data_IF_346799550532
#
_entry.id   IF_346799550532
#
_cell.length_a   1.000
_cell.length_b   1.000
_cell.length_c   1.000
_cell.angle_alpha   90.00
_cell.angle_beta   90.00
_cell.angle_gamma   90.00
#
_symmetry.space_group_name_H-M   'P 1'
#
loop_
_entity.id
_entity.type
_entity.pdbx_description
1 polymer ?
#
# COMPACT_ATOMS: atom_id res chain seq x y z
N UNK A 1 -31.57 -3.65 -6.56
CA UNK A 1 -31.29 -3.83 -6.67
C UNK A 1 -31.11 -3.61 -6.52
N UNK A 2 -30.99 -3.25 -6.23
CA UNK A 2 -30.04 -3.39 -6.83
C UNK A 2 -29.66 -3.23 -6.76
N UNK A 3 -29.69 -2.91 -7.07
CA UNK A 3 -28.76 -3.27 -6.94
C UNK A 3 -28.54 -2.52 -7.46
N UNK A 4 -28.62 -2.85 -6.83
CA UNK A 4 -27.77 -2.28 -7.03
C UNK A 4 -27.69 -2.04 -6.73
N UNK A 5 -27.38 -1.69 -6.65
CA UNK A 5 -27.15 -1.70 -6.86
C UNK A 5 -27.02 -1.22 -6.95
N UNK A 6 -26.74 -1.43 -6.97
CA UNK A 6 -26.09 -0.73 -6.70
C UNK A 6 -25.75 -0.75 -6.57
N UNK A 7 -25.55 -0.90 -6.75
CA UNK A 7 -25.79 -0.33 -7.10
C UNK A 7 -25.26 0.64 -6.99
N UNK A 8 -24.97 0.49 -7.04
CA UNK A 8 -24.31 1.32 -7.29
C UNK A 8 -24.57 1.83 -6.90
N UNK A 9 -24.05 1.90 -6.86
CA UNK A 9 -23.58 2.65 -6.40
C UNK A 9 -23.02 2.94 -6.59
N UNK A 10 -23.97 3.55 -6.93
CA UNK A 10 -23.61 4.78 -7.26
C UNK A 10 -21.95 4.64 -7.55
N UNK A 11 -21.75 3.80 -8.64
CA UNK A 11 -20.28 4.01 -8.63
C UNK A 11 -19.96 4.84 -9.49
N UNK A 12 -20.38 5.13 -10.37
CA UNK A 12 -19.85 6.53 -11.19
C UNK A 12 -19.69 7.77 -10.49
N UNK A 13 -20.61 8.38 -9.26
CA UNK A 13 -20.39 9.32 -8.53
C UNK A 13 -19.42 8.86 -7.14
N UNK A 14 -19.93 7.41 -7.02
CA UNK A 14 -18.55 7.42 -5.70
C UNK A 14 -17.20 7.24 -6.66
N UNK A 15 -17.06 7.06 -7.64
CA UNK A 15 -15.53 6.89 -7.96
C UNK A 15 -14.91 8.03 -8.39
N UNK A 16 -15.58 9.38 -8.60
CA UNK A 16 -15.16 10.23 -8.72
C UNK A 16 -14.53 10.80 -7.42
N UNK A 17 -15.40 10.95 -6.51
CA UNK A 17 -14.87 11.44 -5.15
C UNK A 17 -14.17 10.48 -4.53
N UNK A 18 -14.40 9.51 -5.00
CA UNK A 18 -13.63 8.11 -4.21
C UNK A 18 -11.79 8.19 -4.66
N UNK A 19 -11.97 9.17 -5.86
CA UNK A 19 -10.55 9.14 -6.63
C UNK A 19 -9.36 9.77 -5.55
N UNK A 20 -10.40 11.09 -5.39
CA UNK A 20 -9.32 12.35 -4.61
C UNK A 20 -8.98 11.72 -3.31
N UNK A 21 -10.36 11.07 -2.47
CA UNK A 21 -10.24 10.21 -1.36
C UNK A 21 -9.33 9.16 -1.24
N UNK A 22 -8.68 8.49 -2.23
CA UNK A 22 -8.11 7.43 -2.33
C UNK A 22 -6.86 7.70 -2.14
N UNK A 23 -6.73 8.88 -2.90
CA UNK A 23 -5.15 10.00 -3.15
C UNK A 23 -4.27 10.15 -1.81
N UNK A 24 -5.37 11.01 -1.06
CA UNK A 24 -5.13 11.36 0.12
C UNK A 24 -5.18 10.37 1.54
N UNK A 25 -5.72 9.45 0.98
CA UNK A 25 -5.37 8.15 1.88
C UNK A 25 -4.34 7.38 1.55
N UNK A 26 -4.18 7.26 0.68
CA UNK A 26 -3.50 6.63 0.28
C UNK A 26 -1.44 7.74 0.65
N UNK A 27 -1.45 8.39 0.33
CA UNK A 27 -0.73 9.57 0.63
C UNK A 27 0.02 9.62 2.46
N UNK A 28 -1.45 9.57 3.17
CA UNK A 28 -1.14 9.82 4.46
C UNK A 28 -0.78 8.30 5.00
N UNK A 29 -1.05 7.26 4.38
CA UNK A 29 -0.64 6.23 5.10
C UNK A 29 0.88 5.86 4.70
N UNK A 30 0.92 5.99 3.33
CA UNK A 30 2.75 6.19 2.79
C UNK A 30 3.59 6.92 4.21
N UNK A 31 2.92 8.52 4.15
CA UNK A 31 3.65 8.80 5.17
C UNK A 31 3.48 7.98 6.59
N UNK A 32 2.43 7.19 7.00
CA UNK A 32 2.30 6.82 8.88
C UNK A 32 3.65 6.03 8.49
N UNK A 33 3.48 5.12 7.20
CA UNK A 33 4.96 3.38 7.41
C UNK A 33 6.01 4.71 7.38
N UNK A 34 6.40 6.03 7.19
CA UNK A 34 7.19 6.05 6.55
C UNK A 34 7.94 6.75 8.16
N UNK A 35 6.76 7.01 8.95
CA UNK A 35 7.38 7.08 10.60
C UNK A 35 7.12 6.29 11.30
N UNK A 36 6.60 5.09 10.95
CA UNK A 36 6.56 4.14 11.73
C UNK A 36 8.07 3.02 11.74
N UNK A 37 8.50 3.49 10.53
CA UNK A 37 9.70 2.42 9.88
C UNK A 37 10.35 3.13 9.16
N UNK A 38 11.07 4.37 9.37
CA UNK A 38 12.01 5.50 8.46
C UNK A 38 13.36 4.37 8.31
N UNK A 39 13.52 4.92 6.87
CA UNK A 39 14.59 4.12 6.24
C UNK A 39 14.66 4.01 4.95
N UNK A 40 15.40 3.58 4.16
CA UNK A 40 15.71 3.51 2.45
C UNK A 40 15.62 2.41 2.04
N UNK A 41 15.36 1.05 2.90
CA UNK A 41 15.49 -0.31 2.37
C UNK A 41 14.55 -1.07 1.38
N UNK A 42 13.34 -0.17 1.19
CA UNK A 42 11.87 -0.64 0.82
C UNK A 42 11.69 1.17 0.18
N UNK A 43 11.49 0.30 -1.16
CA UNK A 43 10.38 1.39 -2.09
C UNK A 43 9.17 0.56 -2.37
N UNK A 44 7.82 1.68 -1.41
CA UNK A 44 6.75 0.79 -1.42
C UNK A 44 5.38 2.22 -2.59
N UNK A 45 5.52 1.64 -3.72
CA UNK A 45 4.71 1.91 -5.20
C UNK A 45 3.13 1.65 -4.98
N UNK A 46 2.54 2.82 -4.98
CA UNK A 46 1.06 2.78 -4.76
C UNK A 46 0.49 3.29 -6.28
N UNK A 47 1.06 2.94 -7.30
CA UNK A 47 0.77 3.91 -8.66
C UNK A 47 -1.23 4.27 -8.85
N UNK A 48 -1.36 5.22 -9.26
CA UNK A 48 -0.94 6.52 -9.44
C UNK A 48 -0.65 7.53 -8.37
N UNK A 49 -0.84 6.90 -7.25
CA UNK A 49 -1.01 7.88 -6.24
C UNK A 49 0.25 8.31 -5.30
N UNK A 50 1.12 7.70 -5.80
CA UNK A 50 2.48 7.62 -4.82
C UNK A 50 3.42 6.89 -4.63
N UNK A 51 4.43 7.07 -3.90
CA UNK A 51 5.68 6.43 -3.61
C UNK A 51 6.43 6.77 -2.69
N UNK A 52 6.94 5.79 -1.55
CA UNK A 52 7.93 6.47 -0.45
C UNK A 52 8.83 5.29 -0.20
N UNK A 53 9.95 5.05 0.78
CA UNK A 53 10.76 4.62 1.21
C UNK A 53 10.59 4.78 2.50
N UNK A 54 11.14 3.33 3.08
CA UNK A 54 10.69 3.12 3.90
C UNK A 54 11.69 1.82 4.71
N UNK A 55 11.87 1.35 6.04
CA UNK A 55 12.24 0.31 6.63
C UNK A 55 13.98 0.57 6.11
N UNK A 56 14.87 0.50 7.65
CA UNK A 56 16.17 0.16 7.53
C UNK A 56 16.47 -0.55 7.17
N UNK A 57 17.38 -0.58 6.92
CA UNK A 57 18.43 -1.70 6.28
C UNK A 57 19.97 -1.90 6.71
N UNK A 58 20.17 -2.73 6.73
CA UNK A 58 21.74 -3.04 6.79
C UNK A 58 22.70 -1.98 5.70
N UNK A 59 23.85 -1.67 6.10
CA UNK A 59 24.86 -1.34 4.98
C UNK A 59 24.49 -1.50 3.46
N UNK A 60 23.72 -0.11 2.67
CA UNK A 60 23.69 -0.12 1.27
C UNK A 60 24.69 -0.15 0.90
N UNK A 61 24.72 -1.17 -0.15
CA UNK A 61 26.07 -1.43 -0.83
C UNK A 61 25.32 -0.40 -2.67
N UNK A 62 26.67 0.00 -2.86
CA UNK A 62 26.34 1.00 -4.08
C UNK A 62 25.65 0.16 -5.21
N UNK A 63 24.84 -0.22 -6.18
CA UNK A 63 24.59 -1.02 -7.51
C UNK A 63 23.95 -1.77 -6.71
N UNK A 64 23.71 -1.96 -5.45
CA UNK A 64 22.68 -3.14 -5.41
C UNK A 64 20.87 -2.12 -4.72
N UNK A 65 20.01 -2.51 -5.82
CA UNK A 65 18.64 -2.02 -5.91
C UNK A 65 17.70 -2.00 -4.42
N UNK A 66 17.22 -1.03 -4.44
CA UNK A 66 16.38 -1.41 -3.24
C UNK A 66 15.14 -1.92 -3.15
N UNK A 67 14.73 -2.90 -2.20
CA UNK A 67 13.38 -3.67 -2.63
C UNK A 67 12.06 -2.91 -2.77
N UNK A 68 11.12 -3.32 -3.71
CA UNK A 68 9.98 -3.00 -4.18
C UNK A 68 8.94 -3.97 -3.68
N UNK A 69 8.03 -2.77 -3.45
CA UNK A 69 6.88 -3.66 -3.08
C UNK A 69 5.63 -2.68 -3.78
N UNK A 70 5.60 -3.09 -4.67
CA UNK A 70 4.01 -2.05 -5.64
C UNK A 70 2.84 -2.93 -5.58
N UNK A 71 1.81 -2.35 -4.93
CA UNK A 71 0.49 -2.69 -4.99
C UNK A 71 -0.72 -1.57 -5.64
N UNK A 72 -1.64 -1.66 -5.57
CA UNK A 72 -3.18 -0.90 -5.85
C UNK A 72 -3.30 -0.36 -4.86
N UNK A 73 -4.05 0.90 -4.95
CA UNK A 73 -4.64 1.21 -3.65
C UNK A 73 -5.19 0.74 -2.89
N UNK A 74 -6.38 0.30 -3.11
CA UNK A 74 -7.44 -0.52 -2.44
C UNK A 74 -6.60 -2.23 -1.88
N UNK A 75 -5.95 -2.58 -2.48
CA UNK A 75 -4.74 -3.23 -1.58
C UNK A 75 -4.34 -2.59 -0.70
N UNK A 76 -3.82 -1.71 -1.06
CA UNK A 76 -2.53 -0.80 0.16
C UNK A 76 -3.58 -0.59 1.36
N UNK A 77 -4.36 -0.18 0.78
CA UNK A 77 -5.14 0.80 2.17
C UNK A 77 -6.21 -0.67 2.91
N UNK A 78 -6.15 -1.67 2.17
CA UNK A 78 -6.54 -2.85 3.35
C UNK A 78 -5.28 -3.35 4.14
N UNK A 79 -4.63 -3.64 3.35
CA UNK A 79 -3.03 -3.87 4.39
C UNK A 79 -2.73 -2.73 5.42
N UNK A 80 -3.17 -1.44 5.55
CA UNK A 80 -2.82 -0.52 5.91
C UNK A 80 -3.77 -0.64 6.90
N UNK A 81 -5.07 -1.18 7.00
CA UNK A 81 -6.28 -1.08 7.89
C UNK A 81 -6.57 -2.02 8.56
N UNK A 82 -5.23 -2.98 8.31
CA UNK A 82 -5.86 -4.56 9.06
C UNK A 82 -6.78 -5.70 8.23
N UNK A 83 -7.73 -5.44 7.32
CA UNK A 83 -8.48 -5.85 6.54
C UNK A 83 -8.16 -7.25 5.65
N UNK A 84 -6.69 -6.42 5.39
CA UNK A 84 -6.42 -7.70 4.42
C UNK A 84 -4.27 -8.37 5.13
N UNK A 85 -3.98 -9.22 4.92
CA UNK A 85 -2.90 -9.88 5.36
C UNK A 85 -1.85 -9.57 4.39
N UNK A 86 -0.89 -9.80 4.88
CA UNK A 86 0.49 -9.48 3.90
C UNK A 86 0.36 -11.05 3.48
N UNK A 87 0.33 -12.22 4.02
CA UNK A 87 0.58 -13.39 3.35
C UNK A 87 -0.98 -13.46 2.19
N UNK A 88 -1.70 -13.04 2.24
CA UNK A 88 -2.46 -13.05 1.50
C UNK A 88 -2.66 -12.16 0.20
N UNK A 89 -2.64 -10.59 0.44
CA UNK A 89 -1.87 -10.16 -0.48
C UNK A 89 -0.73 -10.57 -1.79
N UNK A 90 0.04 -11.52 -0.98
CA UNK A 90 1.16 -11.77 -1.94
C UNK A 90 1.31 -13.28 -2.29
N UNK A 91 0.57 -14.05 -1.90
CA UNK A 91 -0.19 -15.34 -2.47
C UNK A 91 -1.00 -15.12 -3.46
N UNK A 92 -2.01 -13.80 -3.68
CA UNK A 92 -3.09 -13.91 -4.61
C UNK A 92 -2.98 -13.07 -5.90
N UNK A 93 -1.23 -12.80 -5.53
CA UNK A 93 -0.74 -11.61 -6.58
C UNK A 93 -1.25 -10.03 -6.16
N UNK A 94 -1.73 -9.74 -5.52
CA UNK A 94 -2.42 -8.53 -5.25
C UNK A 94 -1.23 -7.61 -5.13
N UNK A 95 -0.02 -8.23 -4.69
CA UNK A 95 0.76 -7.31 -4.44
C UNK A 95 1.77 -7.79 -4.55
N UNK A 96 3.08 -7.18 -5.87
CA UNK A 96 4.53 -7.29 -6.23
C UNK A 96 5.84 -6.94 -5.52
N UNK A 97 6.26 -7.89 -4.92
CA UNK A 97 7.02 -7.71 -4.43
C UNK A 97 8.84 -8.36 -4.50
N UNK A 98 9.62 -7.24 -4.54
CA UNK A 98 10.92 -7.73 -5.05
C UNK A 98 12.10 -7.18 -4.37
N UNK A 99 13.18 -8.29 -4.28
CA UNK A 99 14.29 -8.04 -3.19
C UNK A 99 14.12 -8.73 -1.91
N UNK A 100 15.38 -8.53 -1.27
CA UNK A 100 15.33 -9.11 -0.12
C UNK A 100 14.81 -8.51 1.18
N UNK A 101 14.51 -7.54 0.98
CA UNK A 101 13.85 -7.28 2.10
C UNK A 101 12.40 -6.10 2.55
N UNK A 102 11.19 -6.66 1.10
CA UNK A 102 10.02 -6.84 1.02
C UNK A 102 9.20 -7.45 1.93
N UNK A 103 9.29 -7.48 3.11
CA UNK A 103 8.70 -8.08 3.77
C UNK A 103 8.11 -7.09 4.93
N UNK A 104 6.86 -6.58 4.55
CA UNK A 104 6.19 -5.59 5.73
C UNK A 104 5.41 -5.81 6.69
N UNK A 105 4.88 -6.58 6.52
CA UNK A 105 4.34 -7.51 7.68
C UNK A 105 4.38 -7.02 9.03
N UNK A 106 6.10 -7.10 9.49
CA UNK A 106 5.93 -6.35 11.14
C UNK A 106 5.66 -5.03 10.96
N UNK A 107 4.78 -4.31 10.12
CA UNK A 107 5.04 -2.76 10.38
C UNK A 107 3.02 -3.04 10.58
N UNK A 108 2.74 -3.33 9.52
CA UNK A 108 1.14 -3.54 9.36
C UNK A 108 0.55 -4.53 10.28
N UNK A 109 -0.93 -4.09 10.56
CA UNK A 109 -1.69 -2.91 10.10
C UNK A 109 -0.98 -1.17 10.48
N UNK A 110 -0.92 -0.44 10.34
CA UNK A 110 -0.35 0.96 10.04
C UNK A 110 -1.74 1.61 11.14
N UNK A 111 -2.87 1.21 11.38
CA UNK A 111 -3.81 1.60 11.57
C UNK A 111 -5.06 0.74 11.86
N UNK A 112 -5.77 0.75 12.74
CA UNK A 112 -7.26 -0.41 12.94
C UNK A 112 -8.16 -0.05 12.96
N UNK A 113 -8.86 -0.57 11.65
CA UNK A 113 -10.56 0.10 10.99
C UNK A 113 -11.19 0.17 12.22
#
# INVERSE_FOLDING_TARGET
MSTGKGTGMGAGEGAAVDRRTLATAVRYTLEELTACAPGRSVEVRVPPFGATQAVAGTTHRRGTPPSVVETDAATWLALATGRLGWAEATDSGALAASGERCDLSPYLPLMRA
#
